data_IF_990808467234
#
_entry.id   IF_990808467234
#
_cell.length_a   1.000
_cell.length_b   1.000
_cell.length_c   1.000
_cell.angle_alpha   90.00
_cell.angle_beta   90.00
_cell.angle_gamma   90.00
#
_symmetry.space_group_name_H-M   'P 1'
#
loop_
_entity.id
_entity.type
_entity.pdbx_description
1 polymer ?
#
# COMPACT_ATOMS: atom_id res chain seq x y z
N UNK A 1 4.76 15.29 24.52
CA UNK A 1 5.60 14.51 23.83
C UNK A 1 5.65 13.01 25.17
N UNK A 2 5.36 12.30 24.32
CA UNK A 2 5.56 10.39 24.89
C UNK A 2 6.56 9.75 24.51
N UNK A 3 7.44 9.77 25.65
CA UNK A 3 8.72 8.84 25.59
C UNK A 3 8.66 6.95 26.08
N UNK A 4 7.82 6.54 26.25
CA UNK A 4 7.97 5.45 27.04
C UNK A 4 8.09 4.03 25.78
N UNK A 5 9.00 4.39 24.75
CA UNK A 5 9.10 3.58 23.69
C UNK A 5 10.60 3.72 23.47
N UNK A 6 11.16 2.71 23.08
CA UNK A 6 13.01 2.31 22.43
C UNK A 6 12.58 2.22 21.08
N UNK A 7 11.76 2.04 20.42
CA UNK A 7 11.53 1.86 18.99
C UNK A 7 10.36 2.73 18.77
N UNK A 8 10.23 3.39 17.87
CA UNK A 8 9.17 3.88 16.79
C UNK A 8 9.03 3.14 15.54
N UNK A 9 7.68 2.43 14.86
CA UNK A 9 7.83 1.47 13.67
C UNK A 9 6.58 2.86 12.79
N UNK A 10 6.49 3.22 12.22
CA UNK A 10 5.79 3.73 11.63
C UNK A 10 5.14 2.51 10.29
N UNK A 11 4.02 2.27 10.38
CA UNK A 11 3.61 1.22 9.23
C UNK A 11 3.44 -0.23 9.48
N UNK A 12 2.60 -0.62 9.78
CA UNK A 12 2.24 -2.19 10.05
C UNK A 12 1.93 -3.36 8.76
N UNK A 13 2.61 -2.84 7.98
CA UNK A 13 2.58 -4.03 6.59
C UNK A 13 3.76 -5.04 7.63
N UNK A 14 4.14 -5.91 6.48
CA UNK A 14 4.73 -7.56 6.77
C UNK A 14 6.36 -7.01 6.99
N UNK A 15 6.62 -5.98 7.00
CA UNK A 15 8.10 -5.58 7.07
C UNK A 15 8.29 -4.85 8.87
N UNK A 16 7.12 -4.08 8.62
CA UNK A 16 6.98 -3.50 10.12
C UNK A 16 6.59 -4.09 11.28
N UNK A 17 5.40 -4.73 10.91
CA UNK A 17 4.86 -6.25 11.81
C UNK A 17 6.11 -7.27 12.15
N UNK A 18 6.99 -7.57 11.30
CA UNK A 18 8.29 -8.72 11.46
C UNK A 18 9.24 -7.82 12.05
N UNK A 19 9.54 -6.99 12.16
CA UNK A 19 10.56 -5.40 12.66
C UNK A 19 9.94 -5.97 14.35
N UNK A 20 8.76 -5.30 14.32
CA UNK A 20 7.66 -5.08 15.52
C UNK A 20 8.12 -6.50 17.03
N UNK A 21 7.53 -7.72 15.76
CA UNK A 21 7.48 -8.97 16.21
C UNK A 21 9.17 -9.45 17.12
N UNK A 22 10.42 -9.17 16.14
CA UNK A 22 11.77 -9.17 16.67
C UNK A 22 12.12 -8.70 17.93
N UNK A 23 11.80 -7.38 18.15
CA UNK A 23 12.01 -6.59 18.61
C UNK A 23 11.28 -6.28 19.95
N UNK A 24 10.33 -6.85 19.62
CA UNK A 24 9.08 -6.95 21.13
C UNK A 24 9.42 -8.73 21.95
N UNK A 25 10.10 -9.48 21.20
CA UNK A 25 10.81 -11.03 21.68
C UNK A 25 11.92 -10.67 22.45
N UNK A 26 12.42 -9.75 22.43
CA UNK A 26 13.69 -9.00 23.00
C UNK A 26 13.42 -8.09 23.92
N UNK A 27 12.47 -7.87 24.56
CA UNK A 27 11.60 -7.17 25.65
C UNK A 27 12.07 -5.57 25.42
N UNK A 28 12.36 -5.26 24.00
CA UNK A 28 12.77 -3.49 23.47
C UNK A 28 10.74 -3.03 23.29
N UNK A 29 10.87 -2.12 23.89
CA UNK A 29 9.45 -1.57 23.52
C UNK A 29 9.10 -1.00 22.47
N UNK A 30 8.31 -1.28 22.12
CA UNK A 30 7.96 -1.49 20.60
C UNK A 30 6.38 -0.44 20.51
N UNK A 31 6.40 0.55 19.63
CA UNK A 31 5.39 1.36 19.47
C UNK A 31 5.55 1.42 17.71
N UNK A 32 4.21 0.72 17.07
CA UNK A 32 4.04 0.80 15.63
C UNK A 32 2.98 1.83 15.49
N UNK A 33 2.73 2.78 14.67
CA UNK A 33 2.41 3.62 14.26
C UNK A 33 1.46 3.29 12.77
N UNK A 34 -0.03 2.87 12.66
CA UNK A 34 -0.48 3.04 11.49
C UNK A 34 -1.45 3.83 10.85
N UNK A 35 -1.51 4.33 9.82
CA UNK A 35 -2.13 5.61 8.97
C UNK A 35 -3.55 4.96 8.57
N UNK A 36 -3.57 3.39 8.52
CA UNK A 36 -5.08 2.85 8.09
C UNK A 36 -5.33 1.31 8.60
N UNK A 37 -5.16 0.02 8.06
CA UNK A 37 -5.41 -0.55 8.72
C UNK A 37 -3.65 -1.84 8.60
N UNK A 38 -4.01 -2.37 9.42
CA UNK A 38 -2.74 -3.69 9.67
C UNK A 38 -2.39 -4.54 8.13
N UNK A 39 -0.91 -4.53 8.11
CA UNK A 39 -1.46 -5.60 6.69
C UNK A 39 -0.71 -4.39 5.86
N UNK A 40 -1.24 -3.01 5.29
CA UNK A 40 -0.99 -2.53 4.04
C UNK A 40 -1.49 -3.12 3.12
N UNK A 41 -0.41 -3.39 1.96
CA UNK A 41 -0.96 -3.81 0.77
C UNK A 41 -0.88 -5.23 0.68
N UNK A 42 -0.48 -5.90 1.62
CA UNK A 42 -1.11 -7.29 2.14
C UNK A 42 -2.12 -7.67 2.16
N UNK A 43 -2.82 -6.89 2.53
CA UNK A 43 -4.49 -6.65 3.19
C UNK A 43 -5.21 -6.53 2.27
N UNK A 44 -4.90 -6.68 1.18
CA UNK A 44 -5.74 -5.91 -0.20
C UNK A 44 -5.51 -7.24 -1.08
N UNK A 45 -4.68 -8.51 -0.84
CA UNK A 45 -4.65 -9.40 -1.82
C UNK A 45 -5.71 -10.23 -1.65
N UNK A 46 -6.84 -11.29 -2.30
CA UNK A 46 -7.15 -12.12 -2.50
C UNK A 46 -6.90 -13.49 -2.27
N UNK A 47 -5.76 -13.38 -2.83
CA UNK A 47 -4.94 -14.78 -2.66
C UNK A 47 -3.48 -14.66 -2.67
N UNK A 48 -2.94 -15.49 -1.86
CA UNK A 48 -1.29 -15.34 -1.81
C UNK A 48 -1.33 -17.00 -2.07
N UNK A 49 -0.43 -17.56 -2.92
CA UNK A 49 0.24 -18.56 -3.10
C UNK A 49 1.95 -18.49 -2.96
N UNK A 50 2.54 -17.41 -3.18
CA UNK A 50 3.90 -17.25 -2.55
C UNK A 50 4.53 -16.86 -0.98
N UNK A 51 3.94 -17.10 -0.58
CA UNK A 51 4.53 -16.64 1.15
C UNK A 51 4.53 -18.15 1.46
N UNK A 52 6.18 -18.61 1.71
CA UNK A 52 6.03 -20.05 2.44
C UNK A 52 5.76 -20.22 4.05
N UNK A 53 5.00 -21.28 3.64
CA UNK A 53 4.19 -22.10 5.08
C UNK A 53 2.80 -21.93 4.64
N UNK A 54 2.36 -21.41 3.78
CA UNK A 54 0.79 -21.30 3.47
C UNK A 54 0.90 -21.95 1.53
N UNK A 55 0.12 -22.68 1.81
CA UNK A 55 -0.45 -23.26 0.07
C UNK A 55 -0.87 -22.44 -0.27
N UNK A 56 -2.02 -21.67 0.00
CA UNK A 56 -2.65 -20.51 0.08
C UNK A 56 -3.43 -20.25 1.40
N UNK A 57 -3.58 -18.73 0.99
CA UNK A 57 -3.91 -17.61 2.42
C UNK A 57 -4.44 -16.78 2.07
N UNK A 58 -5.81 -16.01 2.82
CA UNK A 58 -5.79 -14.11 1.96
C UNK A 58 -5.01 -13.55 2.74
N UNK A 59 -4.99 -12.34 1.86
CA UNK A 59 -4.14 -11.24 2.60
C UNK A 59 -4.40 -10.91 3.58
N UNK A 60 -5.69 -10.83 3.92
CA UNK A 60 -6.54 -9.99 5.18
C UNK A 60 -6.27 -11.15 6.28
N UNK A 61 -6.08 -12.51 6.22
CA UNK A 61 -6.47 -13.71 6.97
C UNK A 61 -4.29 -13.56 7.42
N UNK A 62 -3.67 -13.40 6.90
CA UNK A 62 -2.34 -13.31 6.90
C UNK A 62 -1.94 -11.60 7.70
N UNK A 63 -2.47 -10.70 6.91
CA UNK A 63 -1.87 -9.48 7.68
C UNK A 63 -2.04 -10.09 9.33
N UNK A 64 -3.65 -9.94 9.24
CA UNK A 64 -4.47 -10.38 11.05
C UNK A 64 -3.58 -11.31 11.61
N UNK A 65 -2.77 -12.61 11.06
CA UNK A 65 -2.33 -13.35 11.60
C UNK A 65 -0.45 -12.28 12.29
N UNK A 66 -0.19 -11.89 11.24
CA UNK A 66 1.11 -11.42 11.94
C UNK A 66 0.70 -10.01 12.93
N UNK A 67 -0.35 -9.31 12.65
CA UNK A 67 -0.61 -8.23 13.39
C UNK A 67 -1.13 -8.85 15.04
N UNK A 68 -1.54 -9.81 15.16
CA UNK A 68 -1.85 -10.60 16.42
C UNK A 68 -0.70 -11.48 16.89
N UNK A 69 0.05 -12.12 16.22
CA UNK A 69 1.27 -12.13 16.82
C UNK A 69 2.19 -11.11 17.44
N UNK A 70 2.27 -9.70 16.73
CA UNK A 70 3.33 -8.64 17.20
C UNK A 70 2.31 -8.09 18.35
N UNK A 71 1.13 -8.25 18.54
CA UNK A 71 0.58 -7.83 19.56
C UNK A 71 0.71 -8.92 20.67
N UNK A 72 0.47 -10.25 20.97
CA UNK A 72 1.08 -11.02 21.65
C UNK A 72 2.23 -10.98 22.09
N UNK A 73 3.44 -10.49 21.48
CA UNK A 73 4.54 -10.19 22.04
C UNK A 73 4.71 -9.25 22.60
N UNK A 74 3.66 -8.03 22.67
CA UNK A 74 3.71 -7.04 23.80
C UNK A 74 4.31 -5.95 23.38
N UNK A 75 3.94 -5.69 21.16
CA UNK A 75 3.77 -4.24 20.52
C UNK A 75 2.45 -3.67 21.10
N UNK A 76 2.54 -2.26 21.48
CA UNK A 76 2.21 -1.28 21.72
C UNK A 76 1.47 -1.27 19.84
N UNK A 77 0.45 -0.45 19.85
CA UNK A 77 -0.22 0.01 18.32
C UNK A 77 -1.01 1.57 18.62
N UNK A 78 -0.80 2.38 17.68
CA UNK A 78 -1.54 3.97 17.54
C UNK A 78 -2.11 3.26 16.12
N UNK A 79 -3.38 3.94 15.62
CA UNK A 79 -3.96 4.14 14.62
C UNK A 79 -3.85 5.65 14.19
N UNK A 80 -2.87 6.16 13.60
CA UNK A 80 -2.95 7.62 13.30
C UNK A 80 -1.51 7.83 12.30
N UNK A 81 -2.46 8.84 11.34
CA UNK A 81 -1.24 8.93 10.27
C UNK A 81 0.17 9.82 10.54
N UNK A 82 1.20 9.59 10.46
CA UNK A 82 2.41 10.66 10.61
C UNK A 82 2.16 11.72 9.56
N UNK A 83 2.51 12.37 10.28
CA UNK A 83 3.02 13.90 9.32
C UNK A 83 3.93 14.56 9.18
N UNK A 84 4.70 14.27 10.36
CA UNK A 84 6.09 14.48 10.02
C UNK A 84 7.47 13.12 10.93
N UNK A 85 8.70 13.13 10.61
CA UNK A 85 9.66 12.83 10.81
C UNK A 85 10.86 13.67 11.02
N UNK A 86 11.20 14.15 12.99
CA UNK A 86 12.58 14.42 12.87
C UNK A 86 13.68 14.16 13.91
N UNK A 87 14.76 14.65 13.87
CA UNK A 87 15.71 14.11 14.67
C UNK A 87 16.16 15.27 15.85
N UNK A 88 16.11 15.06 16.76
CA UNK A 88 16.84 15.70 18.05
C UNK A 88 18.37 15.78 17.83
N UNK A 89 19.01 17.06 18.63
CA UNK A 89 20.64 17.07 18.47
C UNK A 89 21.31 15.71 19.23
N UNK A 90 20.27 14.52 19.66
CA UNK A 90 21.06 13.79 20.17
C UNK A 90 20.74 12.79 19.34
N UNK A 91 20.30 12.32 17.66
CA UNK A 91 19.80 11.61 17.19
C UNK A 91 18.45 11.22 17.36
N UNK A 92 17.76 11.23 18.48
CA UNK A 92 16.00 10.75 18.86
C UNK A 92 15.23 11.02 17.44
N UNK A 93 14.24 9.94 17.97
CA UNK A 93 13.11 10.46 16.54
C UNK A 93 12.10 11.05 16.99
N UNK A 94 11.39 11.88 16.56
CA UNK A 94 10.02 12.87 16.65
C UNK A 94 9.17 12.45 16.04
N UNK A 95 8.20 11.93 15.95
CA UNK A 95 7.26 11.28 15.26
C UNK A 95 5.88 12.52 15.49
N UNK A 96 5.20 13.34 14.63
CA UNK A 96 3.94 14.13 14.81
C UNK A 96 3.09 13.19 14.30
N UNK A 97 1.98 12.95 14.79
CA UNK A 97 0.62 12.42 14.35
C UNK A 97 -0.53 13.65 14.02
N UNK A 98 -1.39 12.99 13.12
CA UNK A 98 -2.15 13.86 12.40
C UNK A 98 -2.83 14.89 13.59
N UNK A 99 -3.44 13.56 14.44
CA UNK A 99 -3.80 14.43 15.76
C UNK A 99 -2.99 15.23 16.68
N UNK A 100 -1.97 15.52 16.28
CA UNK A 100 -1.07 16.21 17.10
C UNK A 100 -0.60 15.55 18.16
N UNK A 101 -0.39 14.72 18.46
CA UNK A 101 0.08 13.84 19.63
C UNK A 101 1.69 13.63 19.20
N UNK A 102 2.52 13.74 19.96
CA UNK A 102 4.06 13.60 19.28
C UNK A 102 4.86 12.27 20.22
N UNK A 103 5.68 11.69 19.17
CA UNK A 103 6.00 10.20 20.23
C UNK A 103 7.67 10.80 20.07
N UNK A 104 8.56 10.12 20.99
CA UNK A 104 9.67 10.20 21.06
C UNK A 104 10.43 9.31 21.28
N UNK A 105 11.90 8.57 20.52
CA UNK A 105 12.58 7.76 21.17
C UNK A 105 14.13 7.64 20.19
N UNK A 106 14.92 6.98 20.70
CA UNK A 106 16.18 6.64 20.46
C UNK A 106 16.42 6.17 18.62
N UNK A 107 15.20 5.39 18.82
CA UNK A 107 15.32 4.38 17.60
C UNK A 107 14.06 4.57 16.49
N UNK A 108 13.78 5.17 15.55
CA UNK A 108 12.74 4.67 14.25
C UNK A 108 12.82 3.49 12.68
N UNK A 109 12.21 2.83 12.57
CA UNK A 109 11.98 2.59 11.19
C UNK A 109 11.13 2.72 10.51
N UNK A 110 11.30 3.13 9.49
CA UNK A 110 10.16 3.51 8.12
C UNK A 110 9.87 2.75 7.36
N UNK A 111 8.50 2.13 7.63
CA UNK A 111 8.21 0.75 6.76
C UNK A 111 7.10 0.75 6.22
N UNK A 112 6.72 2.04 5.49
CA UNK A 112 5.43 2.62 5.20
C UNK A 112 4.84 2.63 3.75
N UNK A 113 6.18 1.40 2.97
CA UNK A 113 5.48 0.84 1.69
C UNK A 113 5.23 1.95 0.92
N UNK A 114 4.45 1.22 -0.17
CA UNK A 114 4.06 2.27 -1.14
C UNK A 114 2.52 2.77 -1.30
N UNK A 115 2.40 3.47 -1.93
CA UNK A 115 0.58 4.19 -2.10
C UNK A 115 0.26 4.38 -2.99
N UNK A 116 -1.02 4.03 -3.40
CA UNK A 116 -1.45 4.26 -5.00
C UNK A 116 -1.36 5.27 -5.48
N UNK A 117 -1.04 5.33 -7.11
CA UNK A 117 -1.23 6.61 -7.58
C UNK A 117 -2.65 7.04 -8.00
N UNK A 118 -2.55 8.41 -7.66
CA UNK A 118 -4.06 8.78 -7.96
C UNK A 118 -3.98 9.20 -9.61
N UNK A 119 -4.88 8.66 -10.31
CA UNK A 119 -5.04 9.79 -11.54
C UNK A 119 -5.65 11.08 -11.88
N UNK A 120 -4.96 11.78 -11.56
CA UNK A 120 -5.55 13.26 -11.41
C UNK A 120 -5.58 14.33 -12.72
N UNK A 121 -5.42 13.37 -13.55
CA UNK A 121 -5.92 13.84 -14.90
C UNK A 121 -7.73 13.61 -15.15
N UNK A 122 -8.10 12.19 -14.33
CA UNK A 122 -9.37 12.01 -14.21
C UNK A 122 -10.02 13.12 -13.43
N UNK A 123 -11.23 14.24 -14.23
CA UNK A 123 -11.63 14.79 -13.11
C UNK A 123 -12.73 13.74 -12.42
N UNK A 124 -12.97 14.71 -11.54
CA UNK A 124 -14.23 14.35 -10.27
C UNK A 124 -13.36 13.18 -9.26
N UNK A 125 -12.24 12.63 -9.72
CA UNK A 125 -11.73 11.15 -9.29
C UNK A 125 -11.64 11.20 -7.22
N UNK A 126 -11.01 12.45 -7.33
CA UNK A 126 -10.57 12.81 -5.68
C UNK A 126 -12.22 13.04 -5.18
N UNK A 127 -13.18 14.02 -5.46
CA UNK A 127 -14.53 13.90 -5.29
C UNK A 127 -15.35 12.47 -4.73
N UNK A 128 -14.98 11.44 -5.35
CA UNK A 128 -15.90 10.60 -5.39
C UNK A 128 -15.10 9.07 -4.62
N UNK A 129 -13.95 9.77 -4.22
CA UNK A 129 -12.68 8.81 -3.60
C UNK A 129 -13.95 8.30 -2.47
N UNK A 130 -13.93 6.68 -2.17
CA UNK A 130 -14.83 6.64 -1.17
C UNK A 130 -16.66 6.31 -1.20
N UNK A 131 -16.85 6.97 -2.85
CA UNK A 131 -18.44 7.37 -3.05
C UNK A 131 -18.39 6.64 -4.49
N UNK A 132 -17.47 4.98 -4.56
CA UNK A 132 -17.49 4.72 -6.07
C UNK A 132 -16.44 4.75 -6.52
N UNK A 133 -15.07 5.57 -5.97
CA UNK A 133 -13.93 5.12 -6.32
C UNK A 133 -13.53 4.67 -5.37
N UNK A 134 -12.64 3.54 -5.73
CA UNK A 134 -11.82 2.53 -4.92
C UNK A 134 -9.97 1.83 -5.18
N UNK A 135 -9.27 1.74 -4.51
CA UNK A 135 -8.42 1.90 -4.79
C UNK A 135 -7.97 -0.12 -4.68
N UNK A 136 -8.77 -0.94 -3.94
CA UNK A 136 -8.56 -2.25 -3.32
C UNK A 136 -10.10 -2.92 -3.98
N UNK A 137 -9.92 -3.69 -4.74
CA UNK A 137 -11.28 -4.34 -5.64
C UNK A 137 -11.27 -5.28 -4.38
N UNK A 138 -10.65 -6.31 -3.44
CA UNK A 138 -10.88 -7.60 -2.51
C UNK A 138 -11.54 -6.32 -1.60
N UNK A 139 -11.33 -5.49 -1.04
CA UNK A 139 -12.10 -4.77 -0.29
C UNK A 139 -13.43 -4.19 -0.30
N UNK A 140 -13.77 -3.64 -1.47
CA UNK A 140 -14.94 -2.68 -1.91
C UNK A 140 -15.58 -3.29 -2.87
N UNK A 141 -14.83 -4.67 -3.38
CA UNK A 141 -15.52 -5.26 -5.17
C UNK A 141 -16.75 -5.87 -4.69
N UNK A 142 -17.45 -6.23 -3.49
CA UNK A 142 -18.47 -7.15 -3.09
C UNK A 142 -19.59 -6.11 -2.97
N UNK A 143 -19.43 -4.64 -2.98
CA UNK A 143 -20.34 -3.25 -3.12
C UNK A 143 -20.77 -2.98 -4.12
N UNK A 144 -20.04 -3.60 -4.94
CA UNK A 144 -20.57 -3.41 -6.18
C UNK A 144 -20.87 -4.86 -7.41
N UNK A 145 -21.81 -6.02 -6.24
CA UNK A 145 -22.01 -7.25 -7.10
C UNK A 145 -22.88 -6.81 -8.03
N UNK A 146 -22.79 -6.87 -9.11
CA UNK A 146 -24.74 -7.31 -10.12
C UNK A 146 -24.33 -5.86 -11.00
N UNK A 147 -23.48 -4.86 -10.65
CA UNK A 147 -23.12 -3.36 -11.34
C UNK A 147 -22.07 -3.59 -11.95
N UNK A 148 -22.19 -2.65 -13.60
CA UNK A 148 -20.89 -1.74 -14.27
C UNK A 148 -19.57 -1.64 -13.41
N UNK A 149 -18.82 -1.84 -13.87
CA UNK A 149 -17.65 -1.11 -13.23
C UNK A 149 -16.42 -0.80 -14.38
N UNK A 150 -15.72 -0.03 -13.91
CA UNK A 150 -14.29 0.00 -14.51
C UNK A 150 -13.15 0.46 -13.76
N UNK A 151 -11.89 -0.26 -14.75
CA UNK A 151 -10.32 -0.65 -14.33
C UNK A 151 -9.87 0.62 -15.19
N UNK A 152 -8.72 1.31 -14.40
CA UNK A 152 -7.99 2.28 -14.88
C UNK A 152 -6.85 1.86 -14.89
N UNK A 153 -5.93 1.00 -16.13
CA UNK A 153 -4.83 0.29 -16.24
C UNK A 153 -4.50 -0.46 -16.98
N UNK A 154 -3.03 -0.93 -17.27
CA UNK A 154 -2.43 -1.88 -18.48
C UNK A 154 -1.75 -2.41 -17.79
N UNK A 155 -1.26 -2.69 -16.40
CA UNK A 155 -0.22 -3.76 -15.69
C UNK A 155 -1.61 -5.28 -14.85
N UNK A 156 -0.10 -5.77 -14.82
CA UNK A 156 -0.54 -7.02 -13.83
C UNK A 156 -1.80 -6.78 -12.99
N UNK A 157 -1.68 -5.98 -12.58
CA UNK A 157 -2.64 -5.50 -10.79
C UNK A 157 -3.86 -5.09 -11.77
N UNK A 158 -4.03 -4.40 -12.35
CA UNK A 158 -5.49 -4.02 -13.54
C UNK A 158 -6.06 -5.09 -13.94
N UNK A 159 -5.26 -6.15 -14.60
CA UNK A 159 -5.87 -7.45 -15.03
C UNK A 159 -6.37 -8.30 -14.16
N UNK A 160 -5.61 -8.91 -13.03
CA UNK A 160 -5.57 -9.53 -11.94
C UNK A 160 -7.05 -9.15 -11.38
N UNK A 161 -6.96 -8.11 -10.89
CA UNK A 161 -8.05 -7.75 -9.96
C UNK A 161 -9.38 -7.42 -10.66
N UNK A 162 -9.23 -6.86 -12.30
CA UNK A 162 -10.58 -7.35 -12.60
C UNK A 162 -11.06 -8.72 -13.24
N UNK A 163 -9.90 -9.87 -13.10
CA UNK A 163 -10.29 -11.21 -13.06
C UNK A 163 -11.49 -11.23 -11.76
N UNK A 164 -10.35 -10.88 -10.59
CA UNK A 164 -11.74 -11.46 -9.44
C UNK A 164 -12.69 -10.37 -9.24
N UNK A 165 -12.92 -8.73 -9.82
CA UNK A 165 -14.23 -8.18 -9.97
C UNK A 165 -15.37 -8.85 -10.80
N UNK A 166 -14.63 -9.35 -12.15
CA UNK A 166 -15.54 -9.90 -12.95
C UNK A 166 -16.20 -11.46 -12.33
N UNK A 167 -16.24 -11.91 -11.11
CA UNK A 167 -16.33 -12.34 -10.56
C UNK A 167 -18.10 -12.27 -9.88
N UNK A 168 -18.01 -10.85 -9.93
CA UNK A 168 -19.00 -10.04 -8.98
C UNK A 168 -19.64 -9.01 -9.77
N UNK A 169 -19.29 -8.77 -10.42
CA UNK A 169 -19.64 -7.44 -11.14
C UNK A 169 -20.13 -7.97 -12.68
N UNK A 170 -21.29 -7.08 -12.71
CA UNK A 170 -22.31 -7.63 -13.88
C UNK A 170 -21.34 -7.21 -15.41
N UNK A 171 -20.14 -6.04 -15.05
CA UNK A 171 -19.77 -6.40 -16.29
C UNK A 171 -18.48 -5.48 -15.88
N UNK A 172 -16.97 -5.97 -16.17
CA UNK A 172 -15.91 -5.09 -16.19
C UNK A 172 -15.39 -4.24 -17.64
N UNK A 173 -15.10 -3.24 -17.51
CA UNK A 173 -14.53 -2.54 -18.13
C UNK A 173 -13.05 -1.68 -17.97
N UNK A 174 -11.75 -2.07 -18.74
CA UNK A 174 -10.48 -1.91 -18.59
C UNK A 174 -10.18 -1.18 -19.71
N UNK A 175 -9.82 0.00 -18.78
CA UNK A 175 -9.38 1.38 -19.91
C UNK A 175 -7.80 1.19 -19.48
N UNK A 176 -7.06 1.35 -20.48
CA UNK A 176 -5.80 1.13 -20.87
C UNK A 176 -5.50 2.05 -22.24
N UNK A 177 -4.38 2.98 -21.28
CA UNK A 177 -3.67 4.18 -22.12
C UNK A 177 -2.69 4.13 -23.29
N UNK A 178 -1.92 3.39 -22.90
CA UNK A 178 -0.41 3.55 -23.67
C UNK A 178 0.04 1.93 -24.10
N UNK A 179 -1.16 1.08 -24.32
CA UNK A 179 -0.72 -0.41 -24.34
C UNK A 179 -0.99 -1.27 -22.74
N UNK A 180 -1.12 -2.51 -23.43
CA UNK A 180 -1.12 -3.40 -22.51
C UNK A 180 0.49 -4.16 -22.13
N UNK A 181 0.74 -4.09 -20.82
CA UNK A 181 1.81 -4.30 -19.96
C UNK A 181 2.05 -5.67 -18.89
N UNK A 182 0.47 -6.16 -18.88
CA UNK A 182 0.44 -7.12 -18.07
C UNK A 182 1.12 -8.54 -18.73
N UNK A 183 0.60 -9.47 -18.17
CA UNK A 183 1.51 -10.84 -18.10
C UNK A 183 0.44 -11.62 -19.61
N UNK A 184 1.04 -12.27 -20.43
CA UNK A 184 0.19 -12.39 -21.63
C UNK A 184 -1.02 -13.60 -21.41
N UNK A 185 -0.51 -14.82 -20.30
CA UNK A 185 -1.20 -15.42 -19.30
C UNK A 185 -2.23 -14.86 -18.76
N UNK A 186 -2.27 -13.60 -17.94
CA UNK A 186 -3.38 -12.86 -17.36
C UNK A 186 -4.35 -12.36 -18.80
N UNK A 187 -3.81 -11.47 -19.85
CA UNK A 187 -4.38 -10.81 -20.48
C UNK A 187 -5.30 -11.77 -21.44
N UNK A 188 -4.80 -13.21 -21.63
CA UNK A 188 -5.77 -14.38 -22.14
C UNK A 188 -6.82 -14.68 -21.03
N UNK A 189 -6.60 -14.87 -20.27
CA UNK A 189 -7.86 -14.89 -19.08
C UNK A 189 -9.11 -14.17 -18.95
N UNK A 190 -8.39 -13.08 -19.14
CA UNK A 190 -9.17 -11.36 -19.38
C UNK A 190 -10.46 -11.39 -20.54
N UNK A 191 -9.59 -11.85 -21.64
CA UNK A 191 -9.94 -12.18 -22.77
C UNK A 191 -11.09 -13.20 -23.26
N UNK A 192 -10.83 -13.90 -22.26
CA UNK A 192 -12.04 -15.37 -22.53
C UNK A 192 -13.01 -15.05 -21.29
N UNK A 193 -13.46 -13.84 -20.11
CA UNK A 193 -14.43 -13.34 -20.01
C UNK A 193 -15.89 -12.81 -20.65
N UNK A 194 -16.91 -13.35 -20.63
CA UNK A 194 -17.68 -12.26 -21.23
C UNK A 194 -18.47 -11.50 -21.21
N UNK A 195 -18.04 -11.32 -19.43
CA UNK A 195 -18.21 -9.89 -19.10
C UNK A 195 -17.01 -9.06 -18.84
N UNK A 196 -16.17 -9.16 -19.21
CA UNK A 196 -15.00 -8.14 -19.60
C UNK A 196 -14.77 -7.62 -20.73
N UNK A 197 -14.53 -6.30 -20.80
CA UNK A 197 -14.04 -5.60 -21.75
C UNK A 197 -13.04 -4.46 -21.96
N UNK A 198 -11.96 -4.77 -22.64
CA UNK A 198 -10.50 -3.98 -22.37
C UNK A 198 -10.84 -3.18 -23.84
N UNK A 199 -10.65 -1.86 -23.50
CA UNK A 199 -10.45 -0.44 -24.23
C UNK A 199 -8.93 -0.22 -24.07
N UNK A 200 -8.36 -0.46 -25.45
CA UNK A 200 -6.98 0.04 -25.43
C UNK A 200 -6.89 1.29 -25.90
N UNK A 201 -5.73 2.31 -25.98
CA UNK A 201 -5.79 3.60 -26.26
C UNK A 201 -7.20 4.70 -25.99
N UNK A 202 -7.41 4.03 -24.83
CA UNK A 202 -8.53 4.42 -24.16
C UNK A 202 -8.38 5.32 -22.81
N UNK A 203 -8.70 6.46 -22.23
CA UNK A 203 -8.84 6.70 -20.72
C UNK A 203 -10.71 7.15 -20.47
N UNK A 204 -10.52 7.27 -19.18
CA UNK A 204 -11.22 8.03 -18.80
C UNK A 204 -10.96 9.78 -18.68
N UNK A 205 -11.92 10.29 -18.63
CA UNK A 205 -11.47 11.84 -18.75
C UNK A 205 -12.08 12.94 -17.42
N UNK A 206 -13.72 11.57 -17.12
CA UNK A 206 -14.57 12.91 -16.05
C UNK A 206 -15.50 11.52 -15.23
N UNK A 207 -15.67 11.69 -13.88
CA UNK A 207 -16.39 10.53 -13.17
C UNK A 207 -17.90 11.85 -12.84
N UNK A 208 -18.85 11.39 -13.59
CA UNK A 208 -20.16 11.40 -13.26
C UNK A 208 -21.16 11.04 -12.23
N UNK A 209 -21.76 11.71 -11.21
CA UNK A 209 -22.67 11.31 -10.41
C UNK A 209 -23.14 12.50 -9.31
N UNK A 210 -23.97 12.41 -8.93
CA UNK A 210 -24.35 13.22 -7.44
C UNK A 210 -23.65 13.02 -6.27
N UNK A 211 -23.81 11.85 -5.52
CA UNK A 211 -23.67 11.51 -3.98
C UNK A 211 -22.51 10.55 -4.24
N UNK A 212 -22.37 9.63 -5.79
CA UNK A 212 -21.58 8.52 -5.54
C UNK A 212 -21.41 8.37 -7.06
N UNK A 213 -20.24 7.58 -7.54
CA UNK A 213 -20.30 7.12 -9.28
C UNK A 213 -21.36 6.76 -9.47
N UNK A 214 -21.85 7.24 -11.31
CA UNK A 214 -23.25 6.78 -11.36
C UNK A 214 -22.72 6.79 -13.08
N UNK A 215 -22.03 7.20 -13.38
CA UNK A 215 -21.44 7.25 -15.21
C UNK A 215 -19.29 7.64 -15.28
N UNK A 216 -19.48 7.57 -16.47
CA UNK A 216 -18.01 8.15 -16.53
C UNK A 216 -18.05 8.74 -17.70
N UNK A 217 -17.60 9.62 -18.13
CA UNK A 217 -17.27 10.17 -19.58
C UNK A 217 -15.64 9.44 -19.93
N UNK A 218 -15.58 9.16 -21.11
CA UNK A 218 -14.00 8.15 -21.20
C UNK A 218 -13.99 8.74 -22.84
N UNK A 219 -12.47 8.95 -23.22
CA UNK A 219 -12.39 8.85 -24.58
C UNK A 219 -12.25 7.12 -24.83
N UNK A 220 -12.81 6.85 -26.27
CA UNK A 220 -12.67 5.23 -26.68
C UNK A 220 -12.26 5.48 -28.48
N UNK A 221 -11.21 5.32 -28.86
CA UNK A 221 -10.78 5.30 -30.28
C UNK A 221 -11.14 6.60 -30.97
N UNK A 222 -10.58 7.88 -29.51
CA UNK A 222 -10.57 9.17 -30.26
C UNK A 222 -12.77 9.38 -29.94
N UNK A 223 -12.97 9.05 -29.57
CA UNK A 223 -14.82 9.07 -29.80
C UNK A 223 -15.03 9.80 -28.12
N UNK A 224 -15.98 10.16 -27.92
CA UNK A 224 -16.35 10.55 -26.57
C UNK A 224 -17.45 10.03 -26.29
N UNK A 225 -17.49 8.93 -25.21
CA UNK A 225 -18.92 8.58 -24.96
C UNK A 225 -19.03 8.43 -23.48
N UNK A 226 -20.43 8.41 -23.17
CA UNK A 226 -20.78 8.24 -21.51
C UNK A 226 -21.48 7.03 -21.40
N UNK A 227 -20.75 6.69 -20.09
CA UNK A 227 -21.28 5.08 -19.52
C UNK A 227 -21.89 4.77 -18.37
N UNK A 228 -22.72 4.33 -18.31
CA UNK A 228 -23.35 3.70 -16.50
C UNK A 228 -22.01 3.00 -16.23
N UNK A 229 -21.56 3.31 -15.14
CA UNK A 229 -20.44 2.91 -14.09
C UNK A 229 -20.87 3.19 -13.03
N UNK A 230 -21.13 2.16 -11.98
CA UNK A 230 -21.19 2.53 -10.44
C UNK A 230 -19.74 2.54 -10.04
N UNK A 231 -19.10 1.93 -10.10
CA UNK A 231 -17.38 2.08 -9.90
C UNK A 231 -16.02 2.29 -10.42
N UNK A 232 -15.27 2.84 -10.23
CA UNK A 232 -14.23 2.96 -10.62
C UNK A 232 -13.17 2.26 -10.12
N UNK A 233 -12.24 1.52 -10.32
CA UNK A 233 -10.61 1.26 -9.71
C UNK A 233 -9.33 1.39 -10.13
N UNK A 234 -8.71 2.44 -9.95
CA UNK A 234 -7.46 3.46 -9.87
C UNK A 234 -6.54 1.87 -10.50
N UNK A 235 -5.76 1.25 -11.15
CA UNK A 235 -4.18 0.29 -10.90
C UNK A 235 -3.48 1.24 -12.03
N UNK A 236 -2.87 2.47 -11.53
CA UNK A 236 -2.21 3.33 -12.84
C UNK A 236 -0.66 2.90 -12.11
N UNK A 237 -0.48 1.79 -10.86
CA UNK A 237 0.95 2.10 -10.33
C UNK A 237 1.02 2.54 -8.99
N UNK A 238 2.32 3.08 -8.47
CA UNK A 238 2.84 2.72 -6.83
C UNK A 238 3.92 4.13 -6.97
N UNK A 239 3.39 4.57 -5.61
CA UNK A 239 4.99 5.61 -5.25
C UNK A 239 5.52 5.10 -3.42
N UNK A 240 6.54 5.56 -3.57
CA UNK A 240 6.58 5.37 -1.87
C UNK A 240 6.05 6.43 -1.34
N UNK A 241 5.79 6.20 -0.41
CA UNK A 241 4.85 6.85 1.02
C UNK A 241 6.11 7.26 1.82
N UNK A 242 6.62 8.42 1.26
CA UNK A 242 7.90 9.32 2.31
C UNK A 242 7.45 11.12 2.13
N UNK A 243 6.41 11.13 2.25
CA UNK A 243 5.78 13.07 2.10
C UNK A 243 6.09 13.20 3.73
N UNK A 244 5.76 12.42 4.52
CA UNK A 244 6.13 13.16 5.82
C UNK A 244 7.45 13.19 6.34
N UNK A 245 8.87 12.49 5.30
CA UNK A 245 10.03 12.83 5.60
C UNK A 245 10.41 14.25 5.15
N UNK A 246 11.00 15.11 5.87
CA UNK A 246 11.37 16.28 5.39
C UNK A 246 12.63 16.74 4.73
N UNK A 247 13.76 15.75 5.37
CA UNK A 247 14.79 15.37 4.87
C UNK A 247 15.31 14.84 3.69
N UNK A 248 15.16 15.57 2.58
CA UNK A 248 15.02 14.86 0.93
C UNK A 248 16.95 14.22 0.49
N UNK A 249 17.66 14.20 1.58
CA UNK A 249 18.88 13.78 1.22
C UNK A 249 18.89 11.93 1.37
N UNK A 250 17.84 11.90 2.08
CA UNK A 250 17.53 10.10 2.18
C UNK A 250 16.62 9.41 0.89
N UNK A 251 16.27 10.45 0.21
CA UNK A 251 15.73 9.80 -0.88
C UNK A 251 16.40 9.69 -2.24
N UNK A 252 16.21 8.75 -3.01
CA UNK A 252 15.95 8.91 -4.17
C UNK A 252 15.93 9.94 -5.19
N UNK A 253 15.88 9.79 -6.50
CA UNK A 253 15.41 10.53 -7.39
C UNK A 253 13.69 10.32 -7.70
N UNK A 254 13.48 9.09 -7.67
CA UNK A 254 11.94 8.39 -7.12
C UNK A 254 11.23 8.35 -6.21
N UNK A 255 11.95 8.79 -5.52
CA UNK A 255 11.66 8.91 -3.58
C UNK A 255 11.32 7.58 -2.58
N UNK A 256 12.24 7.04 -3.00
CA UNK A 256 12.95 6.00 -2.37
C UNK A 256 13.86 5.87 -1.04
N UNK A 257 13.60 5.77 0.42
CA UNK A 257 14.48 5.93 0.54
C UNK A 257 15.70 4.95 0.68
N UNK A 258 16.76 5.47 0.62
CA UNK A 258 18.25 5.21 0.38
C UNK A 258 19.26 4.07 1.77
N UNK A 259 19.14 2.84 1.69
CA UNK A 259 19.73 2.43 2.76
C UNK A 259 20.72 1.41 2.89
N UNK A 260 21.63 1.39 3.45
CA UNK A 260 22.59 0.28 3.79
C UNK A 260 22.18 -1.12 3.71
N UNK A 261 23.14 -1.90 3.12
CA UNK A 261 22.98 -3.76 3.71
C UNK A 261 22.22 -4.37 4.90
N UNK A 262 22.24 -3.34 5.83
CA UNK A 262 21.90 -3.06 7.24
C UNK A 262 20.38 -2.89 7.80
N UNK A 263 19.92 -2.03 6.65
CA UNK A 263 18.76 -1.10 6.40
C UNK A 263 18.73 0.23 6.93
N UNK A 264 19.77 0.70 7.81
CA UNK A 264 20.09 2.11 8.13
C UNK A 264 20.59 2.88 6.84
N UNK A 265 19.58 3.93 7.08
CA UNK A 265 19.92 5.23 6.43
C UNK A 265 21.14 5.66 6.66
N UNK A 266 21.50 7.01 5.65
CA UNK A 266 22.27 8.17 6.18
C UNK A 266 22.58 8.70 7.56
N UNK A 267 21.01 9.11 7.85
CA UNK A 267 20.52 9.23 9.61
C UNK A 267 20.46 8.66 10.85
N UNK A 268 21.91 8.84 11.51
CA UNK A 268 21.81 7.72 13.03
C UNK A 268 20.60 7.56 13.68
N UNK A 269 20.22 6.17 13.96
CA UNK A 269 19.17 5.53 14.42
C UNK A 269 17.99 5.51 13.59
N UNK A 270 17.79 6.03 12.30
CA UNK A 270 17.22 5.52 11.50
C UNK A 270 17.57 4.52 10.48
N UNK A 271 15.99 3.75 10.29
CA UNK A 271 16.20 2.73 9.44
C UNK A 271 14.72 2.83 8.67
N UNK A 272 15.05 2.07 7.37
CA UNK A 272 14.04 2.31 6.50
C UNK A 272 13.77 0.41 5.79
N UNK A 273 12.82 0.08 6.04
CA UNK A 273 12.36 -1.57 5.46
C UNK A 273 10.76 -1.13 4.40
N UNK A 274 10.83 -2.30 4.03
CA UNK A 274 10.09 -3.37 2.59
C UNK A 274 9.38 -2.29 1.77
N UNK A 275 9.02 -1.92 0.98
CA UNK A 275 8.97 -1.45 0.04
C UNK A 275 9.06 -0.24 -0.23
N UNK A 276 9.15 0.52 1.02
CA UNK A 276 9.83 2.14 0.66
C UNK A 276 10.83 2.80 0.22
N UNK A 277 11.69 1.16 0.22
CA UNK A 277 13.39 1.56 0.10
C UNK A 277 13.44 1.22 -1.14
N UNK A 278 14.48 1.69 -1.92
CA UNK A 278 15.01 1.47 -2.73
C UNK A 278 15.68 -0.01 -3.24
N UNK A 279 14.90 -0.64 -3.61
CA UNK A 279 14.80 -2.33 -4.10
C UNK A 279 14.88 -2.68 -5.30
N UNK A 280 14.94 -3.63 -6.17
CA UNK A 280 14.81 -4.63 -7.03
C UNK A 280 13.15 -5.41 -7.06
N UNK A 281 13.51 -6.16 -5.69
CA UNK A 281 12.66 -7.08 -5.64
C UNK A 281 11.40 -6.97 -5.04
N UNK A 282 10.04 -6.77 -4.95
CA UNK A 282 9.32 -6.34 -3.72
C UNK A 282 8.22 -7.55 -3.43
N UNK A 283 8.10 -7.78 -2.69
CA UNK A 283 7.72 -9.48 -2.11
C UNK A 283 7.44 -9.07 -0.74
N UNK A 284 6.63 -9.85 -0.14
CA UNK A 284 6.11 -10.39 1.76
C UNK A 284 7.21 -10.37 2.21
N UNK A 285 8.25 -11.79 1.50
CA UNK A 285 9.56 -12.56 1.54
C UNK A 285 10.72 -11.79 1.51
N UNK A 286 10.76 -10.53 1.13
CA UNK A 286 11.69 -9.75 1.16
C UNK A 286 11.75 -8.37 2.23
N UNK A 287 10.12 -8.11 2.24
CA UNK A 287 9.79 -7.32 3.18
C UNK A 287 9.75 -7.82 4.79
N UNK A 288 9.66 -9.07 4.66
CA UNK A 288 9.78 -9.85 5.99
C UNK A 288 11.72 -9.34 6.50
N UNK A 289 11.92 -9.89 5.53
CA UNK A 289 13.49 -10.35 5.34
C UNK A 289 14.46 -8.74 6.01
N UNK A 290 13.71 -7.96 5.25
CA UNK A 290 14.42 -6.37 5.84
C UNK A 290 13.80 -5.86 7.14
N UNK A 291 12.61 -6.66 7.88
CA UNK A 291 12.08 -6.20 9.26
C UNK A 291 13.56 -7.22 10.06
N UNK A 292 13.47 -8.40 9.96
CA UNK A 292 14.29 -8.98 10.57
C UNK A 292 15.78 -8.30 10.92
N UNK A 293 16.43 -8.11 9.64
CA UNK A 293 17.74 -7.39 8.95
C UNK A 293 17.62 -6.04 10.78
N UNK A 294 16.79 -4.97 10.35
CA UNK A 294 16.49 -3.90 10.97
C UNK A 294 16.50 -4.25 12.87
N UNK A 295 15.16 -4.89 13.23
CA UNK A 295 15.07 -5.36 14.22
C UNK A 295 16.25 -6.00 15.04
N UNK A 296 17.34 -6.66 14.40
CA UNK A 296 18.40 -7.55 14.93
C UNK A 296 19.21 -6.55 14.89
N UNK A 297 19.62 -5.60 14.53
CA UNK A 297 20.50 -4.84 14.13
C UNK A 297 19.94 -3.62 15.47
N UNK A 298 19.16 -2.89 15.68
CA UNK A 298 18.51 -2.27 16.65
C UNK A 298 19.08 -3.27 18.04
N UNK A 299 18.78 -4.19 18.14
CA UNK A 299 18.96 -4.92 19.01
C UNK A 299 19.98 -5.26 19.90
N UNK A 300 21.14 -5.16 18.93
CA UNK A 300 22.54 -5.07 19.28
C UNK A 300 23.12 -3.49 19.67
N UNK A 301 22.17 -3.10 19.58
CA UNK A 301 22.72 -1.23 19.63
C UNK A 301 22.09 -1.16 21.27
N UNK A 302 21.00 -1.84 21.58
CA UNK A 302 20.21 -1.37 22.71
C UNK A 302 20.50 -1.81 24.00
N UNK A 303 21.81 -3.32 23.65
CA UNK A 303 22.44 -4.26 24.32
C UNK A 303 23.52 -3.58 25.07
#
# INVERSE_FOLDING_TARGET
>A
MIQDFDVLIIGAGPAGLTAAIYLARNNVKVLVIEGTNPGGKLAEQSKIENYPGFNSISGVDLAFSMYNQAKLQGTSFVFSKVTSLESDEKNWKILTLENGKIYYAPFAIVATGMQNLVPTQVKNIEKFNHKGVSYCVVCDGTLYKDKPTAIIGGGNSAFEEGLYLSALASEVHIFVRDGIIAEKSIVEKVRAQKNMFIHENSVILEILGTNKVEKIKASIDNKIVEMKIDAVFPYIGFKPATSFISNKTLLDSKGFIVVNKNMETKEPNLFAIGDVIEKTVRQITTATNDGTIAAKLINLKIS
#
